data_IF_710391522250
#
_entry.id   IF_710391522250
#
_cell.length_a   1.000
_cell.length_b   1.000
_cell.length_c   1.000
_cell.angle_alpha   90.00
_cell.angle_beta   90.00
_cell.angle_gamma   90.00
#
_symmetry.space_group_name_H-M   'P 1'
#
loop_
_entity.id
_entity.type
_entity.pdbx_description
1 polymer ?
#
# COMPACT_ATOMS: atom_id res chain seq x y z
N UNK A 1 2.21 3.80 -0.02
CA UNK A 1 1.12 3.76 0.96
C UNK A 1 1.80 4.01 2.37
N UNK A 2 1.88 2.61 2.69
CA UNK A 2 1.53 2.29 4.20
C UNK A 2 3.29 2.71 4.48
N UNK A 3 4.27 2.79 4.14
CA UNK A 3 5.63 3.47 4.70
C UNK A 3 5.57 5.37 4.90
N UNK A 4 4.40 5.63 4.19
CA UNK A 4 4.75 7.02 4.15
C UNK A 4 3.43 7.70 5.63
N UNK A 5 2.19 6.67 5.80
CA UNK A 5 1.93 6.76 7.17
C UNK A 5 2.59 6.29 8.28
N UNK A 6 3.89 5.46 7.97
CA UNK A 6 4.54 5.50 9.21
C UNK A 6 5.67 6.04 9.46
N UNK A 7 5.98 7.12 8.76
CA UNK A 7 7.39 8.26 8.38
C UNK A 7 6.70 9.83 9.25
N UNK A 8 5.02 9.79 8.21
CA UNK A 8 4.61 11.44 8.41
C UNK A 8 3.61 11.35 9.58
N UNK A 9 2.52 9.93 9.51
CA UNK A 9 1.99 9.59 10.68
C UNK A 9 0.68 10.26 9.89
N UNK A 10 -0.02 10.19 10.71
CA UNK A 10 -1.45 11.24 10.69
C UNK A 10 -1.00 12.79 10.82
N UNK A 11 -0.50 13.12 10.24
CA UNK A 11 0.15 14.62 10.90
C UNK A 11 -0.64 15.61 10.72
N UNK A 12 -2.30 15.64 10.27
CA UNK A 12 -2.96 16.60 10.82
C UNK A 12 -4.69 16.00 11.10
N UNK A 13 -4.06 14.51 11.42
CA UNK A 13 -5.34 13.69 11.59
C UNK A 13 -5.39 12.47 12.64
N UNK A 14 -5.73 12.74 14.23
CA UNK A 14 -5.11 11.63 15.42
C UNK A 14 -6.11 10.15 15.41
N UNK A 15 -6.13 9.59 14.34
CA UNK A 15 -7.07 8.76 14.31
C UNK A 15 -7.66 7.89 15.84
N UNK A 16 -6.62 7.43 16.33
CA UNK A 16 -7.08 6.97 17.72
C UNK A 16 -7.78 8.51 18.51
N UNK A 17 -7.86 9.33 18.46
CA UNK A 17 -8.44 10.42 19.21
C UNK A 17 -10.08 10.17 18.68
N UNK A 18 -9.87 10.67 17.16
CA UNK A 18 -11.13 10.81 16.38
C UNK A 18 -12.11 9.66 16.42
N UNK A 19 -11.49 8.29 17.05
CA UNK A 19 -12.12 7.22 17.50
C UNK A 19 -13.09 7.52 19.06
N UNK A 20 -12.07 8.00 19.99
CA UNK A 20 -12.37 8.66 21.31
C UNK A 20 -13.63 9.33 21.14
N UNK A 21 -13.44 10.51 20.85
CA UNK A 21 -14.52 11.54 19.99
C UNK A 21 -15.83 10.80 19.83
N UNK A 22 -15.70 10.10 18.96
CA UNK A 22 -16.74 9.54 17.73
C UNK A 22 -17.78 8.87 19.03
N UNK A 23 -16.70 7.84 19.96
CA UNK A 23 -17.42 6.71 21.11
C UNK A 23 -17.95 7.95 22.40
N UNK A 24 -16.82 8.77 22.23
CA UNK A 24 -17.42 9.93 23.62
C UNK A 24 -18.24 11.04 23.53
N UNK A 25 -18.45 11.32 22.36
CA UNK A 25 -19.82 11.92 22.32
C UNK A 25 -21.15 11.79 21.47
N UNK A 26 -20.84 10.48 21.20
CA UNK A 26 -22.31 9.55 21.08
C UNK A 26 -22.29 10.27 19.51
N UNK A 27 -21.70 10.29 18.12
CA UNK A 27 -21.60 10.18 17.16
C UNK A 27 -22.26 9.46 16.46
N UNK A 28 -22.50 8.84 16.54
CA UNK A 28 -22.77 7.03 16.09
C UNK A 28 -23.46 6.57 17.38
N UNK A 29 -24.92 5.42 16.84
CA UNK A 29 -25.24 4.63 17.89
C UNK A 29 -23.92 3.78 18.27
N UNK A 30 -23.70 3.21 19.47
CA UNK A 30 -22.95 2.45 20.08
C UNK A 30 -23.01 0.93 19.14
N UNK A 31 -22.14 0.13 19.35
CA UNK A 31 -21.87 -1.31 18.71
C UNK A 31 -23.04 -1.74 19.36
N UNK A 32 -23.25 -3.17 18.59
CA UNK A 32 -24.33 -3.84 18.76
C UNK A 32 -24.05 -4.54 20.24
N UNK A 33 -22.49 -5.01 20.20
CA UNK A 33 -21.66 -5.73 21.43
C UNK A 33 -21.47 -4.46 22.86
N UNK A 34 -21.62 -3.25 22.47
CA UNK A 34 -20.36 -2.24 23.02
C UNK A 34 -19.38 -1.81 22.57
N UNK A 35 -18.56 -0.36 22.87
CA UNK A 35 -17.42 -0.72 22.54
C UNK A 35 -16.27 -0.90 23.41
N UNK A 36 -15.05 -2.03 22.56
CA UNK A 36 -14.13 -2.78 23.38
C UNK A 36 -14.62 -3.91 24.04
N UNK A 37 -15.89 -4.45 23.40
CA UNK A 37 -16.24 -6.03 23.57
C UNK A 37 -15.36 -6.58 23.53
N UNK A 38 -14.80 -8.00 23.96
CA UNK A 38 -13.94 -9.10 23.62
C UNK A 38 -14.14 -9.44 22.23
N UNK A 39 -15.14 -10.07 21.59
CA UNK A 39 -15.27 -10.24 20.30
C UNK A 39 -15.94 -8.99 19.32
N UNK A 40 -15.25 -9.43 18.08
CA UNK A 40 -15.38 -8.26 17.27
C UNK A 40 -16.93 -7.98 16.81
N UNK A 41 -17.44 -7.65 16.29
CA UNK A 41 -19.20 -7.57 15.67
C UNK A 41 -19.74 -8.31 14.83
N UNK A 42 -20.12 -9.92 14.81
CA UNK A 42 -20.37 -10.19 14.52
C UNK A 42 -21.27 -9.83 12.76
N UNK A 43 -20.57 -10.05 11.48
CA UNK A 43 -21.24 -10.06 10.47
C UNK A 43 -22.46 -9.44 10.21
N UNK A 44 -23.64 -9.86 10.64
CA UNK A 44 -24.60 -9.53 10.26
C UNK A 44 -24.85 -8.33 11.31
N UNK A 45 -24.29 -7.78 11.74
CA UNK A 45 -23.88 -6.53 13.55
C UNK A 45 -23.40 -5.07 12.02
N UNK A 46 -24.27 -4.65 12.18
CA UNK A 46 -23.91 -3.46 10.44
C UNK A 46 -24.76 -2.30 10.71
N UNK A 47 -24.80 -2.09 12.19
CA UNK A 47 -24.56 -0.36 12.79
C UNK A 47 -23.37 0.08 12.28
N UNK A 48 -23.42 2.03 12.22
CA UNK A 48 -22.31 2.50 12.11
C UNK A 48 -21.45 2.30 13.28
N UNK A 49 -21.54 1.79 14.44
CA UNK A 49 -20.54 1.64 15.50
C UNK A 49 -19.96 0.53 14.94
N UNK A 50 -20.53 -0.50 15.23
CA UNK A 50 -20.46 -2.02 14.62
C UNK A 50 -19.04 -1.66 13.71
N UNK A 51 -19.39 -0.81 12.78
CA UNK A 51 -18.05 -0.67 11.80
C UNK A 51 -17.22 -0.31 11.61
N UNK A 52 -17.14 0.91 12.88
CA UNK A 52 -16.10 1.78 13.11
C UNK A 52 -15.72 1.03 14.39
N UNK A 53 -16.63 -0.21 14.96
CA UNK A 53 -15.41 -0.99 15.80
C UNK A 53 -14.49 -1.83 14.81
N UNK A 54 -15.16 -2.47 13.88
CA UNK A 54 -14.42 -3.22 12.71
C UNK A 54 -13.35 -2.67 12.13
N UNK A 55 -12.98 -1.23 11.66
CA UNK A 55 -12.08 -0.62 11.32
C UNK A 55 -11.02 -0.36 12.14
N UNK A 56 -11.65 0.03 13.31
CA UNK A 56 -10.55 0.12 14.55
C UNK A 56 -9.74 -1.29 14.68
N UNK A 57 -10.48 -2.21 15.18
CA UNK A 57 -9.45 -3.71 14.81
C UNK A 57 -8.73 -4.31 13.92
N UNK A 58 -9.25 -3.81 12.58
CA UNK A 58 -8.11 -4.10 11.61
C UNK A 58 -7.08 -3.50 11.81
N UNK A 59 -7.63 -2.19 11.36
CA UNK A 59 -6.26 -1.11 11.96
C UNK A 59 -4.93 -1.55 13.04
N UNK A 60 -5.78 -2.33 14.03
CA UNK A 60 -4.94 -2.07 14.81
C UNK A 60 -4.23 -4.14 15.17
N UNK A 61 -4.64 -5.04 14.30
CA UNK A 61 -4.06 -5.86 14.10
C UNK A 61 -3.06 -5.90 12.88
N UNK A 62 -3.00 -4.90 11.69
CA UNK A 62 -2.10 -4.37 10.44
C UNK A 62 -1.35 -3.56 11.41
N UNK A 63 -1.57 -2.67 12.30
CA UNK A 63 -0.63 -1.82 12.99
C UNK A 63 0.60 -2.44 13.61
N UNK A 64 -0.12 -3.59 14.30
CA UNK A 64 0.85 -4.51 15.89
C UNK A 64 1.33 -5.67 15.39
N UNK A 65 0.58 -6.38 14.08
CA UNK A 65 1.28 -7.96 13.44
C UNK A 65 2.55 -8.01 13.73
N UNK A 66 3.59 -6.85 14.11
CA UNK A 66 4.94 -6.77 13.53
C UNK A 66 5.58 -6.97 12.46
N UNK A 67 4.72 -8.18 12.12
CA UNK A 67 5.35 -8.69 10.33
C UNK A 67 4.57 -8.00 9.41
N UNK A 68 5.03 -7.55 8.49
CA UNK A 68 4.80 -6.74 7.25
C UNK A 68 4.29 -7.21 5.70
N UNK A 69 4.16 -8.38 6.16
CA UNK A 69 3.49 -9.34 5.27
C UNK A 69 1.96 -9.44 5.54
N UNK A 70 1.44 -9.57 4.80
CA UNK A 70 0.22 -10.38 4.91
C UNK A 70 -0.30 -11.38 3.36
N UNK A 71 -0.58 -12.46 3.36
CA UNK A 71 -0.98 -13.01 2.18
C UNK A 71 -2.46 -12.36 1.31
N UNK A 72 -2.01 -12.89 -0.07
CA UNK A 72 -2.77 -12.20 -0.92
C UNK A 72 -4.60 -12.46 -0.39
N UNK A 73 -4.45 -13.67 0.03
CA UNK A 73 -5.94 -13.69 0.38
C UNK A 73 -7.06 -12.67 1.45
N UNK A 74 -5.98 -13.00 2.77
CA UNK A 74 -5.91 -12.00 3.88
C UNK A 74 -6.26 -10.20 3.46
N UNK A 75 -5.51 -9.80 2.76
CA UNK A 75 -5.66 -8.59 1.56
C UNK A 75 -6.95 -8.08 1.09
N UNK A 76 -7.32 -8.76 0.30
CA UNK A 76 -8.51 -9.45 -0.22
C UNK A 76 -10.01 -9.38 0.05
N UNK A 77 -9.59 -10.16 1.68
CA UNK A 77 -10.80 -9.92 2.52
C UNK A 77 -10.61 -9.21 3.49
N UNK A 78 -9.47 -7.69 3.69
CA UNK A 78 -9.67 -6.90 4.23
C UNK A 78 -10.69 -5.60 3.03
N UNK A 79 -10.06 -6.01 1.56
CA UNK A 79 -10.32 -4.75 1.24
C UNK A 79 -12.08 -5.03 0.89
N UNK A 80 -12.87 -6.18 0.78
CA UNK A 80 -13.75 -6.75 0.58
C UNK A 80 -14.62 -6.34 1.99
N UNK A 81 -14.39 -6.48 3.08
CA UNK A 81 -14.83 -5.99 4.04
C UNK A 81 -15.13 -4.45 4.28
N UNK A 82 -14.17 -3.86 3.75
CA UNK A 82 -13.52 -2.24 4.22
C UNK A 82 -14.68 -1.74 2.57
N UNK A 83 -14.74 -2.12 1.83
CA UNK A 83 -15.68 -1.76 0.74
C UNK A 83 -17.35 -1.86 0.98
N UNK A 84 -17.37 -3.04 1.86
CA UNK A 84 -18.99 -2.93 2.36
C UNK A 84 -19.27 -2.28 3.38
N UNK A 85 -18.39 -1.96 4.38
CA UNK A 85 -18.45 -0.69 5.31
C UNK A 85 -18.09 0.63 4.52
N UNK A 86 -17.77 0.61 3.34
CA UNK A 86 -17.68 2.11 3.06
C UNK A 86 -19.23 2.42 2.51
N UNK A 87 -19.91 1.30 1.75
CA UNK A 87 -21.24 1.12 1.15
C UNK A 87 -21.95 1.74 2.27
N UNK A 88 -21.84 1.03 3.60
CA UNK A 88 -23.11 1.41 4.69
C UNK A 88 -23.01 2.92 4.92
N UNK A 89 -21.55 3.54 5.57
CA UNK A 89 -21.65 4.77 5.84
C UNK A 89 -21.46 5.57 5.05
N UNK A 90 -21.51 5.97 4.06
CA UNK A 90 -21.96 6.30 2.28
C UNK A 90 -23.59 6.38 2.59
N UNK A 91 -24.30 5.39 2.79
CA UNK A 91 -25.89 6.03 3.25
C UNK A 91 -25.99 5.75 4.29
N UNK A 92 -24.93 6.06 5.26
CA UNK A 92 -25.28 6.48 7.00
C UNK A 92 -25.04 8.30 6.87
N UNK A 93 -24.29 8.75 5.89
CA UNK A 93 -23.93 9.55 6.24
C UNK A 93 -24.55 10.94 5.00
N UNK A 94 -25.26 9.95 4.11
CA UNK A 94 -26.03 10.41 3.07
C UNK A 94 -25.29 11.00 1.62
N UNK A 95 -24.50 10.33 1.91
CA UNK A 95 -22.88 10.55 0.24
C UNK A 95 -23.34 9.69 -0.65
N UNK A 96 -23.18 10.32 -1.83
CA UNK A 96 -23.22 9.52 -3.52
C UNK A 96 -22.63 8.14 -2.64
N UNK A 97 -23.57 7.30 -3.53
CA UNK A 97 -22.95 6.08 -3.60
C UNK A 97 -22.05 5.19 -4.56
N UNK A 98 -21.03 4.88 -3.57
CA UNK A 98 -19.88 4.48 -4.08
C UNK A 98 -18.35 5.44 -4.02
N UNK A 99 -18.72 6.81 -3.80
CA UNK A 99 -17.58 7.66 -3.69
C UNK A 99 -16.44 6.97 -2.82
N UNK A 100 -16.67 6.20 -1.70
CA UNK A 100 -15.37 5.68 -0.66
C UNK A 100 -15.13 4.28 -1.23
N UNK A 101 -16.00 3.36 -2.11
CA UNK A 101 -15.92 2.35 -2.22
C UNK A 101 -14.89 2.60 -3.73
N UNK A 102 -14.79 3.70 -5.23
CA UNK A 102 -14.25 3.92 -5.47
C UNK A 102 -12.70 4.41 -4.95
N UNK A 103 -12.67 5.18 -3.60
CA UNK A 103 -11.04 5.03 -3.52
C UNK A 103 -10.49 4.15 -3.16
N UNK A 104 -11.32 2.88 -1.95
CA UNK A 104 -10.68 1.33 -1.94
C UNK A 104 -10.21 1.30 -3.47
N UNK A 105 -11.12 1.33 -4.23
CA UNK A 105 -11.06 0.21 -5.85
C UNK A 105 -9.54 0.80 -6.25
N UNK A 106 -9.65 2.20 -5.82
CA UNK A 106 -8.08 3.03 -6.31
C UNK A 106 -6.97 2.61 -5.39
N UNK A 107 -7.07 2.29 -4.38
CA UNK A 107 -6.17 1.74 -3.39
C UNK A 107 -5.24 0.26 -3.56
N UNK A 108 -6.56 -0.68 -3.73
CA UNK A 108 -6.19 -1.96 -4.12
C UNK A 108 -5.52 -2.32 -5.53
N UNK A 109 -6.08 -0.80 -6.49
CA UNK A 109 -5.25 -1.36 -7.59
C UNK A 109 -3.73 -0.70 -7.57
N UNK A 110 -3.51 0.83 -6.62
CA UNK A 110 -2.51 1.91 -6.72
C UNK A 110 -1.87 2.11 -5.47
N UNK A 111 -1.28 0.66 -4.88
CA UNK A 111 -0.75 0.76 -3.25
C UNK A 111 0.39 1.76 -2.96
N UNK A 112 1.23 2.19 -4.00
CA UNK A 112 2.45 2.60 -3.90
C UNK A 112 1.95 4.01 -3.52
N UNK A 113 2.48 5.34 -2.91
CA UNK A 113 2.11 6.57 -2.91
C UNK A 113 2.60 7.56 -4.04
N UNK A 114 2.48 8.62 -4.61
CA UNK A 114 3.31 8.97 -5.28
C UNK A 114 4.51 9.51 -5.40
N UNK A 115 4.86 9.94 -4.40
CA UNK A 115 6.21 10.65 -3.91
C UNK A 115 7.39 8.80 -4.08
N UNK A 116 6.73 8.02 -3.55
CA UNK A 116 7.21 6.38 -3.36
C UNK A 116 7.40 5.82 -4.76
N UNK A 117 6.71 6.14 -5.50
CA UNK A 117 6.48 5.62 -6.77
C UNK A 117 7.45 6.75 -7.60
N UNK A 118 7.36 8.34 -7.38
CA UNK A 118 8.57 8.81 -8.11
C UNK A 118 9.42 8.48 -7.49
N UNK A 119 10.12 8.15 -6.63
CA UNK A 119 11.54 7.79 -6.37
C UNK A 119 12.22 6.55 -6.75
N UNK A 120 10.87 5.51 -6.64
CA UNK A 120 11.19 4.18 -7.66
C UNK A 120 11.53 4.46 -9.25
N UNK A 121 11.02 5.46 -9.83
CA UNK A 121 10.82 5.84 -11.58
C UNK A 121 12.26 6.32 -11.67
N UNK A 122 12.42 7.07 -10.72
CA UNK A 122 13.66 7.53 -11.18
C UNK A 122 15.29 6.81 -10.48
N UNK A 123 14.90 5.89 -9.54
CA UNK A 123 16.19 4.88 -9.55
C UNK A 123 15.99 4.25 -11.11
N UNK A 124 15.02 3.75 -11.21
CA UNK A 124 14.79 2.51 -12.31
C UNK A 124 15.35 3.38 -13.79
N UNK A 125 15.50 4.74 -13.43
CA UNK A 125 15.56 5.32 -14.57
C UNK A 125 17.29 5.40 -14.92
N UNK A 126 17.82 5.59 -13.56
CA UNK A 126 19.19 5.95 -13.39
C UNK A 126 19.68 4.22 -13.92
N UNK A 127 19.33 3.24 -12.81
CA UNK A 127 19.67 1.46 -13.48
C UNK A 127 19.38 1.65 -14.72
N UNK A 128 18.45 1.96 -15.68
CA UNK A 128 18.31 1.72 -17.27
C UNK A 128 19.58 2.51 -17.51
N UNK A 129 20.01 3.64 -17.38
CA UNK A 129 21.13 4.27 -18.11
C UNK A 129 22.59 3.48 -17.55
N UNK A 130 22.53 3.11 -16.50
CA UNK A 130 23.83 2.88 -16.03
C UNK A 130 24.36 1.09 -17.06
N UNK A 131 23.07 0.54 -16.80
CA UNK A 131 22.79 -0.48 -17.92
C UNK A 131 23.15 -0.88 -19.10
N UNK A 132 22.71 0.08 -19.66
CA UNK A 132 23.18 0.44 -21.60
C UNK A 132 24.76 1.15 -21.51
N UNK A 133 25.04 1.55 -20.70
CA UNK A 133 26.54 2.39 -20.60
C UNK A 133 27.11 1.12 -20.20
N UNK A 134 27.24 0.13 -19.39
CA UNK A 134 27.84 -0.98 -19.31
C UNK A 134 28.04 -1.77 -20.42
N UNK A 135 26.59 -2.30 -21.06
CA UNK A 135 26.40 -2.80 -21.98
C UNK A 135 27.58 -2.74 -23.58
N UNK A 136 27.52 -1.29 -24.06
CA UNK A 136 28.35 0.04 -24.38
C UNK A 136 29.89 -0.48 -24.18
N UNK A 137 30.21 -0.41 -22.72
CA UNK A 137 32.10 -0.73 -22.36
C UNK A 137 31.99 -1.90 -22.68
N UNK A 138 31.50 -3.14 -22.66
CA UNK A 138 31.70 -4.39 -22.59
C UNK A 138 32.02 -4.65 -24.01
N UNK A 139 31.09 -4.24 -25.49
CA UNK A 139 31.08 -4.46 -26.65
C UNK A 139 32.17 -3.83 -27.32
N UNK A 140 32.60 -2.33 -26.41
CA UNK A 140 34.26 -1.86 -26.90
C UNK A 140 34.95 -2.74 -26.57
N UNK A 141 35.23 -3.32 -25.24
CA UNK A 141 35.99 -3.89 -25.32
C UNK A 141 36.61 -5.42 -25.78
N UNK A 142 35.37 -5.97 -26.31
CA UNK A 142 34.81 -7.09 -26.79
C UNK A 142 35.91 -6.81 -28.21
N UNK A 143 35.64 -5.70 -29.27
CA UNK A 143 36.18 -5.02 -30.18
C UNK A 143 37.46 -4.88 -30.38
N UNK A 144 37.88 -4.52 -29.38
CA UNK A 144 39.30 -4.18 -29.29
C UNK A 144 40.33 -5.70 -29.03
N UNK A 145 39.35 -6.44 -27.92
CA UNK A 145 40.22 -7.87 -28.11
C UNK A 145 40.12 -8.38 -29.49
N UNK A 146 39.05 -8.61 -29.96
CA UNK A 146 39.01 -9.00 -31.40
C UNK A 146 40.00 -8.26 -32.73
N UNK A 147 40.07 -7.10 -32.61
CA UNK A 147 41.25 -6.51 -33.49
C UNK A 147 42.72 -7.14 -32.68
N UNK A 148 43.14 -7.05 -31.68
CA UNK A 148 44.15 -7.36 -30.83
C UNK A 148 44.49 -9.15 -31.34
N UNK A 149 43.25 -9.99 -31.12
CA UNK A 149 43.59 -11.13 -31.68
C UNK A 149 43.76 -10.95 -33.32
N UNK A 150 43.55 -10.59 -33.80
CA UNK A 150 43.49 -10.71 -35.32
C UNK A 150 45.27 -9.93 -35.64
N UNK A 151 45.96 -9.12 -34.95
CA UNK A 151 47.01 -8.60 -35.40
C UNK A 151 47.81 -9.65 -34.79
N UNK A 152 47.58 -9.89 -33.26
CA UNK A 152 48.71 -11.15 -32.97
C UNK A 152 48.60 -12.48 -33.95
N UNK A 153 47.32 -12.96 -34.97
CA UNK A 153 47.61 -14.15 -35.71
C UNK A 153 48.65 -13.53 -36.82
N UNK A 154 48.82 -12.26 -37.21
CA UNK A 154 49.32 -11.98 -38.39
C UNK A 154 50.98 -11.49 -38.48
N UNK A 155 51.24 -11.29 -36.83
CA UNK A 155 52.39 -11.25 -36.76
C UNK A 155 53.42 -12.77 -36.62
N UNK A 156 52.59 -14.00 -36.49
CA UNK A 156 53.42 -15.40 -36.48
C UNK A 156 53.43 -16.23 -37.62
N UNK A 157 53.63 -15.27 -38.57
CA UNK A 157 53.60 -15.78 -40.13
C UNK A 157 55.11 -15.18 -41.09
N UNK A 158 56.06 -15.82 -40.18
CA UNK A 158 57.33 -15.40 -40.47
C UNK A 158 58.02 -16.83 -40.49
#
# INVERSE_FOLDING_TARGET
MINNVRKNGYVNFDIPLIYKLVRNLNLVPPPTKGWDFLAPPAANEILPGDDIERIRRTRNAVLHNGNEQVSDSILTDYFTNFKEIAVRMEAFLGKPTGEFVQKFLFLEKYCMDEETEKTYLERLTILREHDINSSKAVANIQKDLNTLIYKGENVNII
#
